data_IF_083793610602
#
_entry.id   IF_083793610602
#
_cell.length_a   1.000
_cell.length_b   1.000
_cell.length_c   1.000
_cell.angle_alpha   90.00
_cell.angle_beta   90.00
_cell.angle_gamma   90.00
#
_symmetry.space_group_name_H-M   'P 1'
#
loop_
_entity.id
_entity.type
_entity.pdbx_description
1 polymer ?
#
# COMPACT_ATOMS: atom_id res chain seq x y z
N UNK A 1 -34.18 -27.20 -22.39
CA UNK A 1 -34.10 -26.23 -21.13
C UNK A 1 -32.90 -25.17 -20.71
N UNK A 2 -31.53 -26.24 -20.10
CA UNK A 2 -30.54 -25.72 -19.85
C UNK A 2 -29.69 -24.76 -20.65
N UNK A 3 -29.75 -24.51 -22.55
CA UNK A 3 -29.27 -23.66 -23.17
C UNK A 3 -29.72 -22.41 -22.73
N UNK A 4 -30.98 -22.29 -22.94
CA UNK A 4 -31.65 -20.63 -22.70
C UNK A 4 -31.50 -19.70 -21.22
N UNK A 5 -31.47 -20.96 -20.14
CA UNK A 5 -31.10 -20.58 -18.73
C UNK A 5 -29.73 -20.01 -18.74
N UNK A 6 -29.06 -20.39 -19.37
CA UNK A 6 -27.93 -20.40 -19.61
C UNK A 6 -27.09 -19.03 -20.56
N UNK A 7 -28.15 -18.55 -21.41
CA UNK A 7 -27.72 -17.66 -22.16
C UNK A 7 -28.47 -16.48 -21.46
N UNK A 8 -29.25 -16.47 -21.15
CA UNK A 8 -30.25 -15.25 -20.22
C UNK A 8 -29.42 -14.75 -19.32
N UNK A 9 -28.80 -16.20 -18.40
CA UNK A 9 -27.51 -15.92 -17.08
C UNK A 9 -26.50 -15.03 -18.06
N UNK A 10 -25.86 -15.70 -18.91
CA UNK A 10 -24.69 -14.80 -19.63
C UNK A 10 -24.98 -13.23 -20.16
N UNK A 11 -25.88 -13.07 -20.68
CA UNK A 11 -26.54 -11.89 -20.97
C UNK A 11 -27.11 -10.75 -19.90
N UNK A 12 -27.09 -11.27 -18.46
CA UNK A 12 -27.53 -10.37 -17.74
C UNK A 12 -25.64 -9.75 -17.09
N UNK A 13 -25.18 -10.95 -16.88
CA UNK A 13 -23.91 -11.10 -16.56
C UNK A 13 -23.01 -10.01 -17.06
N UNK A 14 -23.11 -10.20 -18.35
CA UNK A 14 -22.36 -9.26 -19.68
C UNK A 14 -22.30 -7.90 -19.63
N UNK A 15 -24.52 -7.64 -19.42
CA UNK A 15 -24.93 -6.57 -18.93
C UNK A 15 -24.19 -5.40 -17.57
N UNK A 16 -23.90 -6.42 -16.75
CA UNK A 16 -23.91 -5.88 -15.31
C UNK A 16 -22.07 -5.60 -15.14
N UNK A 17 -21.19 -6.24 -16.07
CA UNK A 17 -19.71 -5.36 -16.45
C UNK A 17 -19.41 -4.53 -17.47
N UNK A 18 -20.50 -4.93 -18.40
CA UNK A 18 -20.46 -3.43 -19.13
C UNK A 18 -20.88 -2.20 -18.61
N UNK A 19 -21.94 -2.35 -17.81
CA UNK A 19 -22.25 -1.35 -16.66
C UNK A 19 -21.44 -0.72 -15.60
N UNK A 20 -20.69 -1.88 -15.24
CA UNK A 20 -19.54 -1.74 -14.39
C UNK A 20 -18.55 -0.60 -14.89
N UNK A 21 -18.22 -1.57 -16.37
CA UNK A 21 -16.77 -1.19 -17.12
C UNK A 21 -17.71 0.91 -17.41
N UNK A 22 -18.35 0.81 -17.94
CA UNK A 22 -18.83 2.28 -18.28
C UNK A 22 -18.69 3.31 -16.85
N UNK A 23 -18.34 2.94 -15.82
CA UNK A 23 -18.67 3.61 -14.50
C UNK A 23 -17.28 3.60 -13.87
N UNK A 24 -17.00 2.95 -14.13
CA UNK A 24 -15.36 2.73 -13.14
C UNK A 24 -14.30 2.12 -14.05
N UNK A 25 -14.73 2.68 -15.26
CA UNK A 25 -12.87 1.50 -16.06
C UNK A 25 -12.58 0.37 -16.43
N UNK A 26 -11.78 -0.26 -16.68
CA UNK A 26 -11.22 -1.16 -16.75
C UNK A 26 -9.98 -0.67 -16.75
N UNK A 27 -9.24 -1.68 -15.80
CA UNK A 27 -7.69 -1.62 -15.12
C UNK A 27 -6.90 -2.19 -16.30
N UNK A 28 -6.39 -2.05 -16.66
CA UNK A 28 -5.00 -3.02 -17.73
C UNK A 28 -4.84 -4.58 -17.11
N UNK A 29 -5.40 -5.30 -17.39
CA UNK A 29 -4.37 -6.81 -16.91
C UNK A 29 -3.18 -6.80 -16.63
N UNK A 30 -2.57 -7.02 -15.82
CA UNK A 30 -1.07 -7.23 -15.42
C UNK A 30 -0.54 -5.72 -14.74
N UNK A 31 -1.23 -4.58 -14.72
CA UNK A 31 -0.71 -3.52 -13.49
C UNK A 31 -1.05 -4.17 -12.29
N UNK A 32 -0.31 -4.76 -11.73
CA UNK A 32 -0.72 -5.19 -10.15
C UNK A 32 -0.50 -3.67 -9.50
N UNK A 33 -0.88 -3.30 -8.74
CA UNK A 33 -1.00 -2.10 -7.20
C UNK A 33 1.01 -1.53 -7.82
N UNK A 34 0.12 -0.12 -8.40
CA UNK A 34 1.50 0.80 -8.67
C UNK A 34 2.77 0.74 -7.49
N UNK A 35 3.47 -0.09 -7.90
CA UNK A 35 4.77 0.28 -6.84
C UNK A 35 5.01 0.75 -6.35
N UNK A 36 4.40 1.67 -5.54
CA UNK A 36 4.67 2.59 -4.65
C UNK A 36 5.91 2.15 -3.88
N UNK A 37 7.33 2.55 -4.89
CA UNK A 37 8.46 2.08 -4.44
C UNK A 37 8.89 2.79 -2.94
N UNK A 38 8.63 1.67 -2.24
CA UNK A 38 8.54 2.61 -0.70
C UNK A 38 10.15 2.13 -0.24
N UNK A 39 10.84 3.66 -0.67
CA UNK A 39 12.01 3.22 -0.57
C UNK A 39 12.53 3.24 0.99
N UNK A 40 11.67 3.88 1.71
CA UNK A 40 12.25 3.05 3.14
C UNK A 40 11.77 1.86 3.72
N UNK A 41 11.42 0.56 3.10
CA UNK A 41 10.65 -0.46 3.22
C UNK A 41 11.96 -1.89 3.53
N UNK A 42 12.69 -1.67 3.90
CA UNK A 42 13.93 -2.53 4.59
C UNK A 42 13.32 -3.45 5.13
N UNK A 43 14.32 -4.35 5.35
CA UNK A 43 14.17 -5.97 5.74
C UNK A 43 13.42 -5.66 7.50
N UNK A 44 14.05 -4.80 7.95
CA UNK A 44 14.27 -4.78 9.59
C UNK A 44 12.40 -3.79 9.77
N UNK A 45 12.00 -2.84 8.77
CA UNK A 45 10.83 -2.28 9.14
C UNK A 45 9.65 -3.58 8.59
N UNK A 46 9.99 -4.68 7.63
CA UNK A 46 9.14 -5.88 7.36
C UNK A 46 9.05 -6.78 8.50
N UNK A 47 10.15 -7.07 9.63
CA UNK A 47 10.16 -7.91 10.36
C UNK A 47 9.55 -7.19 11.31
N UNK A 48 9.81 -6.13 12.00
CA UNK A 48 8.80 -5.17 12.99
C UNK A 48 7.28 -5.55 12.53
N UNK A 49 7.09 -5.02 11.38
CA UNK A 49 5.76 -4.92 10.88
C UNK A 49 4.67 -6.07 11.23
N UNK A 50 5.41 -7.49 10.83
CA UNK A 50 5.19 -8.81 10.44
C UNK A 50 4.96 -9.18 12.18
N UNK A 51 6.07 -8.87 12.85
CA UNK A 51 5.99 -9.52 14.39
C UNK A 51 4.88 -8.66 14.77
N UNK A 52 4.60 -7.40 14.71
CA UNK A 52 3.54 -6.34 15.42
C UNK A 52 1.86 -7.04 14.99
N UNK A 53 1.64 -7.14 13.95
CA UNK A 53 0.69 -8.14 12.94
C UNK A 53 -0.05 -9.46 13.49
N UNK A 54 1.38 -10.31 14.01
CA UNK A 54 1.35 -11.44 14.50
C UNK A 54 1.02 -11.43 15.86
N UNK A 55 1.14 -10.34 16.82
CA UNK A 55 0.61 -10.02 18.15
C UNK A 55 -0.74 -9.48 18.05
N UNK A 56 -0.88 -9.00 17.10
CA UNK A 56 -2.69 -8.17 16.97
C UNK A 56 -3.45 -9.15 16.46
N UNK A 57 -3.48 -10.10 15.73
CA UNK A 57 -4.05 -11.57 15.35
C UNK A 57 -4.22 -12.53 16.71
N UNK A 58 -2.84 -12.69 17.48
CA UNK A 58 -3.20 -13.57 18.96
C UNK A 58 -4.25 -12.86 19.64
N UNK A 59 -3.91 -11.11 19.91
CA UNK A 59 -4.95 -10.63 20.72
C UNK A 59 -6.43 -10.65 19.69
N UNK A 60 -6.70 -11.07 18.48
CA UNK A 60 -8.26 -10.47 17.82
C UNK A 60 -8.71 -12.14 18.19
N UNK A 61 -7.40 -13.00 18.49
CA UNK A 61 -8.01 -14.51 19.11
C UNK A 61 -8.58 -14.60 20.56
N UNK A 62 -7.55 -13.72 21.13
CA UNK A 62 -7.73 -14.09 22.90
C UNK A 62 -8.45 -12.87 23.65
N UNK A 63 -8.60 -11.74 22.76
CA UNK A 63 -9.64 -10.85 23.52
C UNK A 63 -8.46 -10.82 25.10
N UNK A 64 -7.80 -10.90 25.38
CA UNK A 64 -6.84 -10.70 26.35
C UNK A 64 -6.25 -9.20 26.91
N UNK A 65 -6.64 -8.77 27.93
CA UNK A 65 -5.50 -7.07 28.53
C UNK A 65 -4.31 -7.45 27.91
N UNK A 66 -3.84 -8.70 28.75
CA UNK A 66 -2.32 -8.51 28.26
C UNK A 66 -1.65 -9.04 26.93
N UNK A 67 -2.37 -9.40 26.19
CA UNK A 67 -1.94 -9.57 24.46
C UNK A 67 -2.39 -8.01 23.98
N UNK A 68 -3.83 -7.22 24.48
CA UNK A 68 -3.86 -6.41 23.98
C UNK A 68 -2.54 -4.88 24.19
N UNK A 69 -1.64 -5.03 25.74
CA UNK A 69 -0.33 -4.47 26.07
C UNK A 69 0.58 -4.95 25.35
N UNK A 70 0.51 -6.16 25.09
CA UNK A 70 1.64 -6.77 23.72
C UNK A 70 1.18 -6.30 22.72
N UNK A 71 0.65 -6.36 21.83
CA UNK A 71 0.13 -5.41 21.20
C UNK A 71 0.59 -4.09 20.61
N UNK A 72 -0.16 -3.28 21.88
CA UNK A 72 0.67 -1.79 21.90
C UNK A 72 2.04 -1.52 22.02
N UNK A 73 2.87 -2.25 22.56
CA UNK A 73 4.15 -2.07 22.61
C UNK A 73 4.97 -2.14 21.46
N UNK A 74 4.36 -3.55 20.88
CA UNK A 74 5.08 -3.89 19.46
C UNK A 74 4.37 -2.73 18.29
N UNK A 75 3.28 -2.14 18.86
CA UNK A 75 2.68 -1.37 17.68
C UNK A 75 3.76 0.25 17.81
N UNK A 76 4.29 0.83 19.26
CA UNK A 76 5.16 1.52 19.24
C UNK A 76 6.19 1.76 18.40
N UNK A 77 6.84 0.40 18.72
CA UNK A 77 8.09 0.14 18.48
C UNK A 77 8.05 -0.01 16.56
N UNK A 78 7.15 -0.64 15.73
CA UNK A 78 6.98 -0.84 14.24
C UNK A 78 6.78 0.90 13.98
N UNK A 79 6.29 1.59 15.16
CA UNK A 79 6.30 2.98 14.23
C UNK A 79 6.96 4.00 14.55
N UNK A 80 8.36 3.35 15.75
CA UNK A 80 9.66 4.15 15.69
C UNK A 80 10.11 3.29 14.33
N UNK A 81 10.44 2.28 14.57
CA UNK A 81 11.84 1.94 12.91
C UNK A 81 11.02 2.35 12.04
N UNK A 82 9.74 2.75 11.73
CA UNK A 82 9.51 3.34 10.65
C UNK A 82 9.44 4.69 10.35
N UNK A 83 9.29 5.62 11.56
CA UNK A 83 10.03 7.02 11.49
C UNK A 83 11.21 7.22 11.56
N UNK A 84 12.04 5.99 11.86
CA UNK A 84 13.67 6.16 11.25
C UNK A 84 14.07 5.88 10.55
N UNK A 85 13.53 5.14 9.48
CA UNK A 85 13.93 4.22 8.38
C UNK A 85 13.72 5.57 7.20
N UNK A 86 12.05 5.63 7.64
CA UNK A 86 11.59 7.14 6.82
C UNK A 86 12.59 8.82 6.95
N UNK A 87 13.18 8.90 7.96
CA UNK A 87 13.64 10.06 8.52
C UNK A 87 15.52 9.63 7.80
N UNK A 88 15.56 8.95 7.53
CA UNK A 88 16.70 8.57 7.36
C UNK A 88 17.38 8.28 5.76
N UNK A 89 16.32 7.91 4.94
CA UNK A 89 16.47 8.03 3.64
C UNK A 89 15.94 9.46 3.18
N UNK A 90 14.89 10.16 3.87
CA UNK A 90 14.52 11.58 3.26
C UNK A 90 15.94 12.13 3.90
N UNK A 91 16.98 11.93 5.02
CA UNK A 91 18.35 12.19 4.75
C UNK A 91 19.19 12.44 3.97
N UNK A 92 18.82 10.97 3.48
CA UNK A 92 20.19 10.84 2.41
C UNK A 92 19.69 11.50 1.04
N UNK A 93 18.11 11.92 0.37
CA UNK A 93 17.70 12.24 -0.15
C UNK A 93 18.20 14.07 -0.19
N UNK A 94 18.21 14.60 0.73
CA UNK A 94 19.01 15.51 1.15
C UNK A 94 20.27 16.23 1.15
N UNK A 95 21.03 15.33 1.70
CA UNK A 95 22.51 15.18 1.48
C UNK A 95 22.72 14.59 -0.51
N UNK A 96 21.96 14.10 -1.02
CA UNK A 96 22.40 13.76 -2.44
C UNK A 96 21.73 15.30 -3.05
N UNK A 97 20.95 16.30 -2.16
CA UNK A 97 20.09 17.05 -2.92
C UNK A 97 21.18 17.93 -3.02
N UNK A 98 22.29 18.23 -2.31
CA UNK A 98 23.11 19.56 -1.92
C UNK A 98 23.98 19.35 -2.82
N UNK A 99 24.10 18.44 -4.22
CA UNK A 99 25.13 18.57 -5.20
C UNK A 99 24.32 18.68 -6.43
N UNK A 100 24.74 19.33 -7.39
CA UNK A 100 24.68 20.09 -8.76
C UNK A 100 23.56 18.56 -9.34
N UNK A 101 23.85 17.81 -9.08
CA UNK A 101 22.73 16.50 -9.21
C UNK A 101 21.72 16.70 -9.11
N UNK A 102 21.39 16.65 -7.31
CA UNK A 102 20.29 17.08 -6.79
C UNK A 102 19.10 18.01 -7.50
N UNK A 103 19.50 18.97 -7.87
CA UNK A 103 18.43 19.89 -8.26
C UNK A 103 17.71 19.40 -9.37
N UNK A 104 18.45 18.63 -10.45
CA UNK A 104 17.98 17.68 -11.07
C UNK A 104 16.32 16.69 -10.63
N UNK A 105 16.46 16.49 -9.47
CA UNK A 105 15.59 15.56 -8.84
C UNK A 105 14.31 15.76 -8.80
N UNK A 106 14.52 17.31 -8.02
CA UNK A 106 13.40 17.94 -7.34
C UNK A 106 12.70 18.52 -8.42
N UNK A 107 12.78 18.83 -9.95
CA UNK A 107 12.20 18.81 -10.68
C UNK A 107 11.51 17.51 -11.56
N UNK A 108 12.24 16.58 -11.67
CA UNK A 108 11.65 15.11 -11.49
C UNK A 108 10.70 14.62 -10.60
N UNK A 109 10.85 14.88 -9.10
CA UNK A 109 10.13 14.49 -7.99
C UNK A 109 8.72 15.25 -7.89
N UNK A 110 8.93 17.06 -8.02
CA UNK A 110 7.66 17.64 -8.06
C UNK A 110 6.60 17.52 -9.00
N UNK A 111 7.35 16.71 -10.41
CA UNK A 111 6.79 16.75 -11.10
C UNK A 111 5.34 15.00 -10.79
N UNK A 112 5.99 14.65 -10.13
CA UNK A 112 5.44 13.22 -9.46
C UNK A 112 4.53 13.11 -8.48
N UNK A 113 4.72 14.79 -7.77
CA UNK A 113 4.03 14.93 -6.26
C UNK A 113 2.83 15.74 -6.87
N UNK A 114 3.09 16.86 -7.68
CA UNK A 114 2.06 17.60 -8.16
C UNK A 114 0.88 16.89 -9.00
N UNK A 115 1.09 16.07 -10.01
CA UNK A 115 0.42 15.29 -10.90
C UNK A 115 -0.45 13.76 -10.23
N UNK A 116 -0.48 13.66 -9.05
CA UNK A 116 -0.99 12.67 -8.23
C UNK A 116 -2.21 13.20 -7.61
N UNK A 117 -3.85 12.98 -8.36
CA UNK A 117 -4.75 13.28 -7.65
C UNK A 117 -4.89 12.57 -5.95
N UNK A 118 -4.86 13.85 -5.45
CA UNK A 118 -5.84 13.05 -3.91
C UNK A 118 -7.20 12.56 -4.02
N UNK A 119 -7.42 11.82 -4.10
CA UNK A 119 -8.54 10.71 -3.49
C UNK A 119 -8.68 10.31 -2.58
#
# INVERSE_FOLDING_TARGET
MNALLLQQWNATVNAMKDSATGVLGRTSPGKTKIEKATWWWNEEVQSIIAQKKSIYERWMHTFYAEDRDAYLIAKREANKVVAIAKSKHYRELYDTLNTSEGEKLLYIGWRKLVLVPQS
#
